data_IF_793583564868
#
_entry.id   IF_793583564868
#
_cell.length_a   1.000
_cell.length_b   1.000
_cell.length_c   1.000
_cell.angle_alpha   90.00
_cell.angle_beta   90.00
_cell.angle_gamma   90.00
#
_symmetry.space_group_name_H-M   'P 1'
#
loop_
_entity.id
_entity.type
_entity.pdbx_description
1 polymer ?
#
# COMPACT_ATOMS: atom_id res chain seq x y z
N UNK A 1 14.76 -10.12 -33.66
CA UNK A 1 15.25 -10.03 -35.40
C UNK A 1 15.43 -11.52 -35.94
N UNK A 2 15.36 -11.95 -37.56
CA UNK A 2 15.92 -12.99 -38.07
C UNK A 2 16.66 -13.13 -39.10
N UNK A 3 17.88 -13.83 -39.31
CA UNK A 3 18.40 -13.44 -40.18
C UNK A 3 18.70 -15.24 -40.65
N UNK A 4 18.89 -15.00 -42.58
CA UNK A 4 19.48 -16.14 -43.35
C UNK A 4 20.42 -15.87 -43.58
N UNK A 5 21.87 -16.59 -43.90
CA UNK A 5 23.00 -16.55 -44.14
C UNK A 5 22.91 -17.78 -45.73
N UNK A 6 23.17 -17.35 -46.72
CA UNK A 6 23.31 -18.19 -48.19
C UNK A 6 24.70 -18.82 -47.70
N UNK A 7 25.66 -20.09 -47.60
CA UNK A 7 26.75 -20.18 -47.94
C UNK A 7 26.96 -20.25 -49.31
N UNK A 8 26.20 -20.01 -50.63
CA UNK A 8 26.56 -20.47 -51.96
C UNK A 8 26.65 -19.04 -52.70
N UNK A 9 26.17 -17.90 -52.01
CA UNK A 9 26.43 -16.23 -52.63
C UNK A 9 27.04 -15.68 -51.14
N UNK A 10 27.85 -16.15 -49.88
CA UNK A 10 27.79 -15.48 -48.95
C UNK A 10 26.78 -14.17 -48.81
N UNK A 11 25.38 -14.31 -48.35
CA UNK A 11 25.29 -13.21 -48.25
C UNK A 11 24.12 -13.32 -46.93
N UNK A 12 24.29 -12.22 -46.34
CA UNK A 12 23.52 -12.47 -45.10
C UNK A 12 22.14 -11.76 -45.25
N UNK A 13 20.85 -11.64 -45.51
CA UNK A 13 19.78 -11.28 -45.67
C UNK A 13 19.12 -11.41 -44.20
N UNK A 14 18.25 -10.33 -44.04
CA UNK A 14 17.19 -10.49 -42.56
C UNK A 14 16.46 -9.30 -42.68
N UNK A 15 15.55 -9.65 -41.27
CA UNK A 15 14.34 -8.68 -41.01
C UNK A 15 14.93 -8.11 -39.43
N UNK A 16 14.97 -7.34 -39.10
CA UNK A 16 14.81 -6.39 -38.01
C UNK A 16 14.02 -5.70 -37.27
N UNK A 17 13.10 -6.13 -36.28
CA UNK A 17 12.35 -5.36 -35.97
C UNK A 17 12.59 -4.65 -34.73
N UNK A 18 13.01 -3.17 -34.61
CA UNK A 18 13.81 -2.78 -33.21
C UNK A 18 12.59 -1.21 -32.70
N UNK A 19 12.50 -1.22 -31.41
CA UNK A 19 12.06 -0.05 -31.24
C UNK A 19 11.92 1.23 -31.48
N UNK A 20 11.48 2.65 -31.85
CA UNK A 20 12.26 3.75 -31.94
C UNK A 20 13.75 4.01 -30.95
N UNK A 21 13.21 3.48 -29.70
CA UNK A 21 14.60 4.06 -28.81
C UNK A 21 15.61 3.41 -29.60
N UNK A 22 15.86 1.94 -29.91
CA UNK A 22 16.97 1.79 -30.59
C UNK A 22 17.29 2.31 -31.92
N UNK A 23 18.47 3.14 -31.94
CA UNK A 23 19.11 3.33 -32.99
C UNK A 23 19.58 2.69 -34.28
N UNK A 24 18.86 1.78 -34.40
CA UNK A 24 19.61 0.63 -35.25
C UNK A 24 19.91 0.99 -36.87
N UNK A 25 19.29 1.89 -37.36
CA UNK A 25 19.96 3.03 -38.10
C UNK A 25 21.31 3.01 -38.29
N UNK A 26 22.20 3.71 -36.98
CA UNK A 26 23.05 4.14 -36.96
C UNK A 26 24.12 3.38 -36.78
N UNK A 27 23.73 2.14 -36.41
CA UNK A 27 24.81 1.26 -36.07
C UNK A 27 24.96 0.70 -37.73
N UNK A 28 23.75 0.16 -38.37
CA UNK A 28 23.67 -0.27 -39.53
C UNK A 28 24.33 0.65 -40.74
N UNK A 29 25.01 1.85 -40.67
CA UNK A 29 25.45 2.95 -41.26
C UNK A 29 27.21 3.02 -40.87
N UNK A 30 27.21 2.56 -39.58
CA UNK A 30 28.68 2.43 -39.06
C UNK A 30 29.21 0.91 -39.48
N UNK A 31 28.55 0.15 -39.30
CA UNK A 31 28.63 -1.01 -40.17
C UNK A 31 29.17 -1.27 -41.69
N UNK A 32 28.35 -0.91 -42.36
CA UNK A 32 28.14 -0.66 -43.83
C UNK A 32 29.87 -0.24 -44.27
N UNK A 33 31.08 0.62 -43.69
CA UNK A 33 32.14 0.97 -43.91
C UNK A 33 33.11 -0.36 -43.74
N UNK A 34 32.38 -1.12 -42.89
CA UNK A 34 33.53 -2.48 -42.20
C UNK A 34 33.10 -4.17 -43.39
N UNK A 35 32.29 -3.60 -44.25
CA UNK A 35 32.11 -4.97 -44.79
C UNK A 35 32.69 -5.51 -45.60
N UNK A 36 33.92 -5.04 -45.90
CA UNK A 36 34.75 -5.95 -46.81
C UNK A 36 36.04 -6.94 -46.42
N UNK A 37 36.14 -6.70 -44.87
CA UNK A 37 37.28 -8.25 -44.54
C UNK A 37 36.31 -8.85 -43.00
N UNK A 38 34.94 -8.62 -43.27
CA UNK A 38 34.55 -9.18 -42.39
C UNK A 38 32.71 -9.59 -41.69
N UNK A 39 32.55 -9.92 -42.91
CA UNK A 39 31.03 -10.79 -42.96
C UNK A 39 30.66 -12.05 -41.86
N UNK A 40 30.78 -11.75 -41.23
CA UNK A 40 30.65 -12.85 -40.17
C UNK A 40 28.62 -12.88 -39.89
N UNK A 41 27.97 -13.69 -40.07
CA UNK A 41 26.58 -13.39 -39.80
C UNK A 41 26.01 -13.02 -38.58
N UNK A 42 26.60 -13.20 -37.68
CA UNK A 42 26.64 -12.76 -36.44
C UNK A 42 27.16 -11.65 -35.49
N UNK A 43 27.71 -10.96 -36.44
CA UNK A 43 28.67 -9.84 -36.22
C UNK A 43 27.43 -8.34 -36.13
N UNK A 44 26.51 -8.16 -36.45
CA UNK A 44 25.16 -7.42 -36.38
C UNK A 44 24.53 -7.85 -35.13
N UNK A 45 23.74 -9.07 -35.25
CA UNK A 45 23.55 -9.46 -33.96
C UNK A 45 23.98 -9.12 -32.57
N UNK A 46 25.53 -9.34 -32.42
CA UNK A 46 26.32 -9.35 -31.48
C UNK A 46 26.16 -7.70 -30.75
N UNK A 47 26.63 -6.88 -32.18
CA UNK A 47 26.72 -5.29 -31.85
C UNK A 47 25.34 -5.24 -31.55
N UNK A 48 24.46 -5.50 -31.69
CA UNK A 48 22.92 -4.94 -31.36
C UNK A 48 22.46 -5.48 -29.66
N UNK A 49 22.78 -6.72 -29.56
CA UNK A 49 22.88 -6.88 -28.21
C UNK A 49 23.57 -6.35 -27.44
N UNK A 50 25.13 -6.13 -27.97
CA UNK A 50 25.75 -5.77 -26.53
C UNK A 50 25.61 -3.89 -26.30
N UNK A 51 24.61 -3.40 -27.68
CA UNK A 51 24.35 -1.80 -27.22
C UNK A 51 23.28 -1.95 -26.37
N UNK A 52 22.19 -3.03 -26.20
CA UNK A 52 20.91 -2.86 -25.64
C UNK A 52 21.09 -3.59 -24.49
N UNK A 53 22.40 -4.40 -24.52
CA UNK A 53 22.90 -4.64 -22.72
C UNK A 53 23.61 -4.23 -21.95
N UNK A 54 24.60 -3.07 -22.72
CA UNK A 54 25.53 -2.29 -22.00
C UNK A 54 24.91 -0.69 -21.70
N UNK A 55 24.07 -0.38 -22.46
CA UNK A 55 23.56 1.00 -22.05
C UNK A 55 22.41 0.66 -21.75
N UNK A 56 21.35 0.46 -22.75
CA UNK A 56 20.19 0.65 -21.34
C UNK A 56 20.15 -0.46 -20.48
N UNK A 57 20.44 -1.29 -20.49
CA UNK A 57 20.11 -1.95 -18.88
C UNK A 57 21.07 -1.32 -17.72
N UNK A 58 22.19 -1.00 -17.96
CA UNK A 58 22.82 -0.76 -17.12
C UNK A 58 22.49 0.62 -16.83
N UNK A 59 22.10 1.37 -17.83
CA UNK A 59 21.82 3.12 -17.28
C UNK A 59 20.29 2.41 -16.68
N UNK A 60 18.79 1.62 -16.74
CA UNK A 60 18.11 1.30 -16.01
C UNK A 60 18.52 0.48 -14.38
N UNK A 61 20.09 -0.48 -14.43
CA UNK A 61 20.03 -0.55 -13.09
C UNK A 61 20.79 0.33 -12.43
N UNK A 62 21.25 1.26 -12.67
CA UNK A 62 21.74 2.28 -12.16
C UNK A 62 20.45 3.40 -11.66
N UNK A 63 19.66 3.83 -12.19
CA UNK A 63 18.54 4.41 -12.10
C UNK A 63 18.15 3.86 -10.92
N UNK A 64 17.41 2.49 -11.17
CA UNK A 64 16.90 1.98 -9.67
C UNK A 64 17.97 2.05 -8.60
N UNK A 65 18.95 1.93 -8.57
CA UNK A 65 20.10 2.36 -7.61
C UNK A 65 19.91 3.72 -7.10
N UNK A 66 20.01 4.43 -7.67
CA UNK A 66 19.89 5.78 -7.58
C UNK A 66 18.27 5.98 -6.34
N UNK A 67 17.53 5.52 -7.43
CA UNK A 67 16.07 5.42 -6.66
C UNK A 67 15.95 5.05 -5.13
N UNK A 68 16.84 3.83 -5.20
CA UNK A 68 17.01 2.75 -3.79
C UNK A 68 17.73 3.57 -2.44
N UNK A 69 18.91 3.75 -2.96
CA UNK A 69 19.20 4.62 -1.98
C UNK A 69 18.66 6.36 -1.77
N UNK A 70 17.76 6.98 -2.72
CA UNK A 70 17.27 8.09 -2.23
C UNK A 70 15.60 7.28 -1.22
N UNK A 71 15.05 6.33 -1.24
CA UNK A 71 14.49 5.40 -0.61
C UNK A 71 15.36 5.41 0.71
N UNK A 72 16.23 4.41 1.10
CA UNK A 72 17.01 4.49 2.03
C UNK A 72 17.80 5.66 2.86
N UNK A 73 17.77 6.73 2.46
CA UNK A 73 17.38 7.77 2.84
C UNK A 73 16.70 8.48 3.52
N UNK A 74 15.50 8.66 2.57
CA UNK A 74 14.23 9.29 3.59
C UNK A 74 13.68 7.94 4.64
N UNK A 75 14.02 6.61 4.13
CA UNK A 75 13.67 5.92 5.68
C UNK A 75 14.22 5.66 6.96
N UNK A 76 15.84 6.31 6.40
CA UNK A 76 16.54 6.49 7.78
C UNK A 76 16.61 7.89 8.43
N UNK A 77 16.28 8.74 7.62
CA UNK A 77 15.69 9.96 8.46
C UNK A 77 14.81 9.88 9.10
N UNK A 78 13.63 8.88 8.68
CA UNK A 78 12.23 8.58 10.20
C UNK A 78 12.74 7.72 10.93
N UNK A 79 13.86 6.92 10.82
CA UNK A 79 13.77 5.95 11.89
C UNK A 79 15.05 6.90 13.63
N UNK A 80 15.34 7.89 12.66
CA UNK A 80 16.61 8.35 13.57
C UNK A 80 15.92 9.88 14.23
N UNK A 81 14.71 10.27 14.20
CA UNK A 81 13.81 10.82 15.11
C UNK A 81 13.82 10.77 16.36
N UNK A 82 14.48 10.90 17.20
CA UNK A 82 13.91 10.99 18.66
C UNK A 82 12.49 11.43 19.09
N UNK A 83 12.14 10.38 20.03
CA UNK A 83 10.61 10.72 20.33
C UNK A 83 10.95 11.70 21.28
N UNK A 84 10.53 12.96 20.91
CA UNK A 84 10.81 14.12 21.24
C UNK A 84 9.73 15.54 20.73
N UNK A 85 8.61 15.80 21.24
CA UNK A 85 7.94 17.32 20.68
C UNK A 85 7.01 16.74 19.87
N UNK A 86 5.96 16.70 19.95
CA UNK A 86 4.33 16.80 19.27
C UNK A 86 4.36 18.31 18.80
N UNK A 87 4.92 18.91 17.88
CA UNK A 87 4.48 20.01 17.31
C UNK A 87 4.68 20.10 15.84
N UNK A 88 3.53 20.14 15.02
CA UNK A 88 3.78 20.04 13.28
C UNK A 88 3.73 18.94 12.89
N UNK A 89 2.79 18.14 13.05
CA UNK A 89 2.64 16.61 12.11
C UNK A 89 1.53 16.90 11.18
N UNK A 90 1.86 17.88 9.80
CA UNK A 90 0.79 18.01 8.80
C UNK A 90 1.48 17.58 7.48
N UNK A 91 3.16 17.79 7.82
CA UNK A 91 4.07 17.47 6.36
C UNK A 91 4.49 16.24 6.30
N UNK A 92 4.00 15.48 7.12
CA UNK A 92 4.40 14.11 7.32
C UNK A 92 3.95 12.84 6.16
N UNK A 93 2.87 13.13 6.53
CA UNK A 93 2.01 12.04 5.47
C UNK A 93 2.57 11.98 3.93
N UNK A 94 3.00 13.08 3.56
CA UNK A 94 2.80 13.73 2.50
C UNK A 94 4.35 12.63 1.88
N UNK A 95 4.66 12.91 2.93
CA UNK A 95 6.41 12.18 2.65
C UNK A 95 6.20 10.57 2.35
N UNK A 96 5.29 9.85 3.31
CA UNK A 96 5.36 8.17 3.16
C UNK A 96 4.82 8.01 1.80
N UNK A 97 3.64 8.62 1.52
CA UNK A 97 3.19 8.69 -0.07
C UNK A 97 4.12 8.75 -0.83
N UNK A 98 4.97 9.51 -1.21
CA UNK A 98 5.80 9.71 -1.86
C UNK A 98 7.27 8.47 -1.75
N UNK A 99 7.63 8.23 -0.75
CA UNK A 99 8.15 7.10 -0.67
C UNK A 99 7.37 5.60 -1.37
N UNK A 100 6.43 5.77 -0.70
CA UNK A 100 5.62 4.22 -1.46
C UNK A 100 5.34 4.23 -2.78
N UNK A 101 5.09 5.41 -3.88
CA UNK A 101 5.46 5.71 -5.10
C UNK A 101 6.48 5.53 -5.58
N UNK A 102 8.08 5.92 -4.99
CA UNK A 102 9.07 6.28 -5.59
C UNK A 102 9.51 4.52 -5.34
N UNK A 103 8.97 3.40 -4.45
CA UNK A 103 9.54 2.00 -4.20
C UNK A 103 8.46 1.35 -5.19
N UNK A 104 7.52 1.59 -5.86
CA UNK A 104 6.79 1.33 -6.94
C UNK A 104 7.17 1.32 -8.05
N UNK A 105 7.28 2.61 -8.53
CA UNK A 105 8.49 2.74 -9.33
C UNK A 105 9.91 1.99 -9.70
N UNK A 106 10.61 2.24 -8.68
CA UNK A 106 11.63 1.48 -8.81
C UNK A 106 11.64 -0.47 -8.76
N UNK A 107 10.56 -0.79 -8.27
CA UNK A 107 10.01 -2.45 -8.42
C UNK A 107 9.77 -2.26 -9.99
N UNK A 108 8.56 -1.40 -10.02
CA UNK A 108 8.21 -1.62 -12.12
C UNK A 108 9.58 -1.34 -13.10
N UNK A 109 10.29 -0.48 -12.91
CA UNK A 109 11.71 -0.44 -13.24
C UNK A 109 12.54 -1.87 -13.29
N UNK A 110 12.51 -2.72 -12.34
CA UNK A 110 13.28 -3.14 -12.00
C UNK A 110 12.54 -4.98 -12.64
N UNK A 111 11.24 -5.22 -12.85
CA UNK A 111 10.65 -6.13 -13.14
C UNK A 111 10.58 -5.99 -14.95
N UNK A 112 10.98 -4.92 -15.25
CA UNK A 112 10.40 -4.31 -16.60
C UNK A 112 11.46 -5.40 -17.95
N UNK A 113 12.42 -5.93 -17.36
CA UNK A 113 13.78 -6.38 -17.92
C UNK A 113 14.39 -7.66 -17.35
N UNK A 114 13.98 -8.91 -17.36
CA UNK A 114 14.72 -9.94 -16.50
C UNK A 114 15.46 -10.48 -17.22
N UNK A 115 16.69 -10.23 -16.62
CA UNK A 115 17.98 -11.06 -17.34
C UNK A 115 18.33 -12.65 -17.58
N UNK A 116 17.16 -13.12 -17.02
CA UNK A 116 17.14 -14.68 -17.59
C UNK A 116 17.08 -14.53 -19.02
N UNK A 117 16.18 -14.21 -19.39
CA UNK A 117 15.62 -13.96 -20.88
C UNK A 117 16.03 -13.54 -22.13
N UNK A 118 17.37 -12.90 -21.45
CA UNK A 118 18.98 -12.57 -22.26
C UNK A 118 19.78 -13.35 -21.80
N UNK A 119 19.44 -14.58 -21.53
CA UNK A 119 21.00 -15.78 -21.69
C UNK A 119 20.19 -16.47 -22.64
N UNK A 120 18.71 -16.45 -22.41
CA UNK A 120 18.20 -17.78 -23.42
C UNK A 120 18.73 -17.14 -24.70
N UNK A 121 18.16 -15.51 -24.97
CA UNK A 121 19.08 -15.06 -26.41
C UNK A 121 20.46 -15.57 -26.34
N UNK A 122 21.22 -15.33 -25.19
CA UNK A 122 22.29 -15.18 -25.84
C UNK A 122 22.90 -17.18 -26.06
N UNK A 123 22.44 -17.99 -25.70
CA UNK A 123 22.42 -19.57 -25.31
C UNK A 123 22.02 -19.84 -27.05
N UNK A 124 20.64 -19.45 -27.34
CA UNK A 124 20.53 -19.39 -28.82
C UNK A 124 20.83 -18.79 -30.07
N UNK A 125 21.93 -17.77 -29.37
CA UNK A 125 22.89 -17.29 -30.50
C UNK A 125 24.43 -18.31 -30.63
N UNK A 126 24.72 -18.63 -29.18
CA UNK A 126 25.49 -19.90 -28.86
C UNK A 126 25.34 -21.13 -30.00
N UNK A 127 23.99 -21.81 -29.48
CA UNK A 127 23.95 -23.11 -30.58
C UNK A 127 23.85 -22.35 -31.85
N UNK A 128 23.41 -21.10 -32.42
CA UNK A 128 23.72 -21.00 -33.76
C UNK A 128 24.59 -20.77 -34.38
N UNK A 129 25.77 -20.08 -33.61
CA UNK A 129 27.06 -20.07 -34.35
C UNK A 129 27.60 -21.04 -34.38
N UNK A 130 27.35 -22.36 -33.30
CA UNK A 130 28.00 -23.56 -33.15
C UNK A 130 27.64 -24.27 -34.91
N UNK A 131 26.10 -24.65 -35.23
CA UNK A 131 25.50 -24.86 -36.13
C UNK A 131 26.13 -24.19 -37.30
N UNK A 132 26.01 -22.91 -37.39
CA UNK A 132 27.03 -22.51 -38.63
C UNK A 132 28.45 -22.52 -38.73
N UNK A 133 29.26 -23.11 -37.60
CA UNK A 133 30.42 -23.26 -37.68
C UNK A 133 30.70 -24.25 -38.25
N UNK A 134 29.73 -25.75 -37.96
CA UNK A 134 29.76 -26.97 -38.37
C UNK A 134 29.50 -27.38 -39.87
N UNK A 135 28.37 -26.17 -40.12
CA UNK A 135 28.06 -26.07 -41.56
C UNK A 135 28.92 -25.72 -42.85
N UNK A 136 30.04 -25.00 -42.13
CA UNK A 136 30.80 -24.18 -43.34
C UNK A 136 31.69 -24.97 -43.77
N UNK A 137 32.10 -24.90 -45.01
CA UNK A 137 33.31 -25.02 -45.93
C UNK A 137 34.49 -25.30 -44.97
N UNK A 138 35.18 -26.44 -45.20
CA UNK A 138 37.00 -26.18 -44.74
C UNK A 138 37.81 -25.17 -45.33
N UNK A 139 37.25 -24.66 -46.61
CA UNK A 139 38.16 -23.38 -47.03
C UNK A 139 37.91 -22.01 -46.98
N UNK A 140 36.31 -22.15 -46.42
CA UNK A 140 35.64 -20.37 -45.73
C UNK A 140 36.45 -20.22 -44.13
N UNK A 141 36.31 -21.56 -43.75
CA UNK A 141 36.69 -22.15 -42.04
C UNK A 141 37.92 -21.09 -42.16
N UNK A 142 38.82 -21.33 -43.31
CA UNK A 142 40.59 -20.86 -42.80
C UNK A 142 40.48 -19.08 -42.74
N UNK A 143 39.67 -18.63 -43.38
CA UNK A 143 39.33 -17.27 -43.15
C UNK A 143 39.18 -17.30 -42.37
N UNK A 144 37.87 -17.74 -42.14
CA UNK A 144 36.62 -17.11 -40.62
C UNK A 144 37.31 -17.22 -39.41
N UNK A 145 38.16 -18.21 -38.91
CA UNK A 145 38.71 -18.53 -37.72
C UNK A 145 38.41 -18.10 -36.74
N UNK A 146 39.56 -16.85 -37.11
CA UNK A 146 39.98 -15.37 -36.20
C UNK A 146 38.72 -14.97 -35.71
N UNK A 147 37.99 -14.34 -36.78
CA UNK A 147 36.30 -13.53 -36.64
C UNK A 147 35.49 -14.40 -35.90
N UNK A 148 35.61 -15.69 -36.01
CA UNK A 148 34.58 -16.62 -34.95
C UNK A 148 35.23 -16.99 -33.88
N UNK A 149 36.40 -16.93 -33.80
CA UNK A 149 36.78 -16.98 -32.17
C UNK A 149 36.32 -15.43 -31.22
N UNK A 150 37.07 -14.65 -31.99
CA UNK A 150 36.96 -13.35 -31.65
C UNK A 150 35.10 -12.94 -30.97
N UNK A 151 33.90 -13.85 -31.68
CA UNK A 151 32.58 -13.94 -31.78
C UNK A 151 32.51 -14.38 -30.41
N UNK A 152 32.78 -15.45 -30.34
CA UNK A 152 32.88 -16.77 -29.48
C UNK A 152 33.69 -15.77 -27.92
N UNK A 153 34.29 -15.17 -28.02
CA UNK A 153 35.59 -14.64 -26.99
C UNK A 153 34.03 -13.64 -26.44
N UNK A 154 33.74 -12.86 -27.72
CA UNK A 154 32.85 -11.78 -27.14
C UNK A 154 31.48 -12.15 -26.88
N UNK A 155 30.97 -13.36 -26.82
CA UNK A 155 29.28 -13.69 -26.09
C UNK A 155 29.74 -14.31 -24.94
N UNK A 156 31.42 -15.09 -24.85
CA UNK A 156 31.54 -15.23 -23.27
C UNK A 156 31.76 -14.39 -22.74
N UNK A 157 32.39 -13.24 -22.84
CA UNK A 157 32.05 -11.67 -22.56
C UNK A 157 31.04 -11.06 -21.78
N UNK A 158 30.32 -10.87 -22.90
CA UNK A 158 28.63 -11.04 -23.09
C UNK A 158 28.01 -11.73 -21.59
N UNK A 159 28.07 -12.76 -21.37
CA UNK A 159 27.69 -13.98 -20.46
C UNK A 159 28.02 -13.47 -18.93
N UNK A 160 29.65 -13.23 -18.77
CA UNK A 160 29.97 -12.66 -17.91
C UNK A 160 29.70 -11.47 -16.91
N UNK A 161 29.36 -10.55 -18.30
CA UNK A 161 28.98 -9.46 -17.60
C UNK A 161 27.41 -9.65 -17.42
N UNK A 162 25.93 -10.19 -17.97
CA UNK A 162 25.17 -10.22 -17.84
C UNK A 162 24.64 -11.30 -16.71
N UNK A 163 25.71 -12.19 -15.61
CA UNK A 163 25.55 -12.89 -14.39
C UNK A 163 26.34 -12.01 -13.38
N UNK A 164 26.81 -10.63 -13.60
CA UNK A 164 27.03 -9.70 -13.32
C UNK A 164 25.76 -8.92 -12.45
N UNK A 165 25.24 -8.62 -13.83
CA UNK A 165 24.10 -7.59 -13.83
C UNK A 165 22.75 -8.75 -12.81
N UNK A 166 22.81 -9.73 -13.03
CA UNK A 166 22.06 -10.33 -12.66
C UNK A 166 22.00 -10.18 -11.44
N UNK A 167 23.27 -10.49 -10.47
CA UNK A 167 23.82 -10.84 -8.95
C UNK A 167 23.44 -9.37 -8.53
N UNK A 168 23.62 -8.27 -9.45
CA UNK A 168 23.03 -6.87 -8.86
C UNK A 168 21.99 -6.87 -8.82
N UNK A 169 21.15 -7.27 -9.49
CA UNK A 169 19.35 -7.35 -10.15
C UNK A 169 18.90 -7.80 -8.66
N UNK A 170 19.84 -8.96 -8.24
CA UNK A 170 18.81 -9.91 -7.12
C UNK A 170 19.11 -9.01 -5.73
N UNK A 171 20.34 -8.64 -5.44
CA UNK A 171 20.87 -7.73 -4.06
C UNK A 171 19.95 -6.63 -4.09
N UNK A 172 19.52 -5.85 -5.54
CA UNK A 172 18.48 -4.74 -4.76
C UNK A 172 17.12 -5.11 -4.98
N UNK A 173 17.09 -6.10 -5.49
CA UNK A 173 15.98 -6.59 -5.06
C UNK A 173 15.61 -7.07 -3.52
N UNK A 174 16.76 -7.42 -3.50
CA UNK A 174 16.19 -7.82 -1.85
C UNK A 174 16.35 -6.69 -0.47
N UNK A 175 16.96 -5.98 -0.90
CA UNK A 175 17.15 -4.72 -0.68
C UNK A 175 16.00 -3.87 -0.78
N UNK A 176 15.35 -3.84 -1.74
CA UNK A 176 14.17 -2.75 -2.00
C UNK A 176 12.97 -3.65 -1.36
N UNK A 177 12.82 -5.05 -0.75
CA UNK A 177 12.17 -6.00 -0.29
C UNK A 177 12.15 -5.55 1.19
N UNK A 178 13.55 -5.54 1.68
CA UNK A 178 13.92 -4.98 2.92
C UNK A 178 13.21 -3.84 3.47
N UNK A 179 13.15 -2.64 2.34
CA UNK A 179 12.48 -0.94 2.24
C UNK A 179 11.17 -0.94 1.70
N UNK A 180 10.86 -2.13 1.44
CA UNK A 180 8.94 -2.40 1.37
C UNK A 180 8.84 -2.31 2.67
N UNK A 181 8.91 -3.98 3.45
CA UNK A 181 8.65 -4.03 4.73
C UNK A 181 8.84 -3.15 5.54
N UNK A 182 10.23 -2.60 5.83
CA UNK A 182 10.27 -0.99 6.71
C UNK A 182 9.25 -0.53 6.32
N UNK A 183 8.39 -0.37 5.42
CA UNK A 183 7.62 1.26 4.86
C UNK A 183 6.14 0.69 5.66
N UNK A 184 6.04 -0.38 5.10
CA UNK A 184 4.60 -1.13 6.29
C UNK A 184 4.21 -0.87 7.36
N UNK A 185 5.44 -1.16 8.51
CA UNK A 185 5.18 -1.27 9.59
C UNK A 185 5.63 0.27 9.97
N UNK A 186 6.07 0.84 9.17
CA UNK A 186 6.19 2.58 9.62
C UNK A 186 4.64 3.08 9.35
N UNK A 187 3.75 2.56 8.37
CA UNK A 187 3.08 2.72 7.93
C UNK A 187 1.80 2.36 9.04
N UNK A 188 2.02 0.92 9.55
CA UNK A 188 1.07 0.41 11.00
C UNK A 188 1.31 1.42 11.87
N UNK A 189 2.30 2.13 12.25
CA UNK A 189 2.86 2.52 13.27
C UNK A 189 1.92 4.06 13.32
N UNK A 190 1.88 4.64 12.02
CA UNK A 190 1.12 5.76 11.54
C UNK A 190 -0.46 5.88 11.93
N UNK A 191 -1.36 4.48 11.65
CA UNK A 191 -2.27 3.83 11.64
C UNK A 191 -2.60 3.94 12.88
N UNK A 192 -1.76 3.30 13.81
CA UNK A 192 -1.57 3.44 15.34
C UNK A 192 -1.64 4.49 15.80
N UNK A 193 -1.36 5.06 15.51
CA UNK A 193 -0.99 6.95 16.17
C UNK A 193 -2.28 7.33 15.94
N UNK A 194 -2.49 7.37 14.70
CA UNK A 194 -3.94 7.91 14.11
C UNK A 194 -5.09 7.44 15.16
N UNK A 195 -5.66 6.54 14.99
CA UNK A 195 -6.57 5.38 15.50
C UNK A 195 -6.32 6.36 17.30
N UNK A 196 -5.16 6.16 17.81
CA UNK A 196 -5.17 6.46 19.16
C UNK A 196 -5.45 8.11 19.15
N UNK A 197 -5.42 8.68 18.64
CA UNK A 197 -5.63 10.20 18.34
C UNK A 197 -6.95 10.58 18.12
N UNK A 198 -7.99 9.65 17.26
CA UNK A 198 -9.26 9.74 16.94
C UNK A 198 -10.10 9.23 17.70
N UNK A 199 -9.45 7.91 18.70
CA UNK A 199 -10.36 7.71 19.93
C UNK A 199 -9.90 8.96 21.21
N UNK A 200 -9.06 9.66 21.48
CA UNK A 200 -8.74 10.59 22.11
C UNK A 200 -9.89 11.70 22.04
N UNK A 201 -10.27 12.10 20.43
CA UNK A 201 -10.73 13.11 19.46
C UNK A 201 -12.59 13.02 20.15
N UNK A 202 -12.28 11.14 19.66
CA UNK A 202 -13.70 10.67 20.03
C UNK A 202 -14.78 10.86 21.61
N UNK A 203 -13.65 11.12 22.27
CA UNK A 203 -13.69 11.05 23.70
C UNK A 203 -14.16 12.46 24.06
N UNK A 204 -13.16 13.32 23.85
CA UNK A 204 -13.59 14.64 23.62
C UNK A 204 -15.09 15.22 23.27
N UNK A 205 -14.70 14.75 22.41
CA UNK A 205 -16.35 15.06 21.70
C UNK A 205 -17.64 13.78 22.57
N UNK A 206 -17.59 12.83 22.82
CA UNK A 206 -18.44 12.16 23.94
C UNK A 206 -18.54 12.76 25.40
N UNK A 207 -17.77 13.03 25.99
CA UNK A 207 -17.49 14.09 27.05
C UNK A 207 -18.79 15.76 26.96
N UNK A 208 -18.84 16.16 25.44
CA UNK A 208 -18.62 17.46 25.47
C UNK A 208 -20.46 17.44 25.30
N UNK A 209 -20.47 16.42 24.11
CA UNK A 209 -22.00 15.78 24.00
C UNK A 209 -22.60 15.55 25.33
N UNK A 210 -21.87 14.97 26.36
CA UNK A 210 -22.54 14.19 27.68
C UNK A 210 -23.02 15.31 28.30
N UNK A 211 -22.21 16.43 28.15
CA UNK A 211 -22.55 17.84 28.72
C UNK A 211 -24.03 18.66 28.07
N UNK A 212 -24.14 18.75 26.86
CA UNK A 212 -24.82 18.84 26.11
C UNK A 212 -26.34 18.15 26.24
N UNK A 213 -26.17 16.82 26.44
CA UNK A 213 -27.46 16.18 26.65
C UNK A 213 -27.86 16.10 28.04
N UNK A 214 -27.01 16.93 29.27
CA UNK A 214 -27.44 16.95 30.26
C UNK A 214 -28.52 18.36 29.83
N UNK A 215 -27.93 19.57 29.16
CA UNK A 215 -29.13 20.58 29.04
C UNK A 215 -29.56 20.29 28.00
N UNK A 216 -29.60 19.32 27.43
CA UNK A 216 -31.27 19.11 26.15
C UNK A 216 -31.88 18.03 27.20
N UNK A 217 -31.91 17.45 28.35
CA UNK A 217 -32.67 16.41 28.92
C UNK A 217 -33.18 17.49 30.25
N UNK A 218 -32.46 18.54 30.56
CA UNK A 218 -32.98 19.67 31.47
C UNK A 218 -34.45 20.10 30.47
N UNK A 219 -34.10 20.67 29.29
CA UNK A 219 -35.11 21.64 28.86
C UNK A 219 -36.43 20.88 28.11
N UNK A 220 -35.92 19.35 28.41
CA UNK A 220 -37.20 17.91 27.78
C UNK A 220 -37.76 18.40 29.38
N UNK A 221 -37.40 17.96 30.47
CA UNK A 221 -37.88 18.04 31.48
C UNK A 221 -38.74 19.38 31.63
N UNK A 222 -38.47 20.58 31.76
CA UNK A 222 -39.54 21.54 31.52
C UNK A 222 -40.56 21.43 30.80
N UNK A 223 -40.43 21.14 28.96
CA UNK A 223 -41.13 20.84 28.26
C UNK A 223 -42.24 19.70 28.72
N UNK A 224 -41.57 18.59 29.22
CA UNK A 224 -42.65 17.35 29.96
C UNK A 224 -43.58 18.20 30.91
N UNK A 225 -42.85 19.04 31.60
CA UNK A 225 -43.83 19.33 32.94
C UNK A 225 -44.86 20.98 32.33
N UNK A 226 -44.03 21.65 31.29
CA UNK A 226 -45.05 22.66 31.02
C UNK A 226 -46.33 22.37 30.23
N UNK A 227 -45.96 21.07 29.06
CA UNK A 227 -46.75 20.91 28.26
C UNK A 227 -48.32 20.19 28.56
N UNK A 228 -48.64 19.79 29.47
CA UNK A 228 -49.38 19.02 29.90
C UNK A 228 -50.39 19.95 30.90
N UNK A 229 -49.41 21.65 31.77
CA UNK A 229 -49.57 22.15 32.65
C UNK A 229 -50.56 22.96 31.70
N UNK A 230 -49.75 23.33 30.84
CA UNK A 230 -50.63 23.96 29.83
C UNK A 230 -51.70 23.95 29.08
N UNK A 231 -51.56 22.74 28.53
CA UNK A 231 -52.98 22.41 27.83
C UNK A 231 -54.08 22.18 29.26
N UNK A 232 -53.96 21.78 30.10
CA UNK A 232 -55.00 21.98 31.82
C UNK A 232 -54.99 23.39 31.93
N UNK A 233 -54.78 24.29 31.61
CA UNK A 233 -54.49 25.71 31.43
C UNK A 233 -55.50 26.14 30.45
N UNK A 234 -55.47 25.67 29.40
CA UNK A 234 -56.55 25.67 28.06
C UNK A 234 -57.43 25.87 28.44
N UNK A 235 -57.94 24.72 28.74
CA UNK A 235 -59.61 24.06 29.14
C UNK A 235 -59.69 25.30 30.21
N UNK A 236 -59.33 25.95 30.90
CA UNK A 236 -59.85 27.15 32.28
C UNK A 236 -59.06 28.55 31.87
N UNK A 237 -60.18 29.35 31.24
CA UNK A 237 -61.40 29.16 31.14
C UNK A 237 -62.14 29.82 29.77
N UNK A 238 -62.43 29.03 28.68
CA UNK A 238 -63.08 29.66 27.50
C UNK A 238 -64.16 28.91 27.11
N UNK A 239 -65.36 29.14 26.27
CA UNK A 239 -66.46 29.07 26.47
C UNK A 239 -67.42 27.74 25.72
N UNK A 240 -66.09 26.79 25.53
CA UNK A 240 -66.72 24.91 25.48
C UNK A 240 -67.78 25.21 26.37
N UNK A 241 -67.60 24.99 27.46
CA UNK A 241 -68.24 24.64 28.98
C UNK A 241 -69.79 25.15 28.99
N UNK A 242 -70.03 26.36 27.84
CA UNK A 242 -71.60 27.01 28.22
C UNK A 242 -72.22 26.12 26.47
N UNK A 243 -72.05 24.99 26.00
CA UNK A 243 -72.86 24.41 24.92
C UNK A 243 -73.37 23.14 25.47
N UNK A 244 -73.10 22.77 26.94
CA UNK A 244 -73.94 21.74 27.83
C UNK A 244 -74.52 21.96 28.98
N UNK A 245 -76.24 22.64 28.16
CA UNK A 245 -77.30 22.64 29.31
C UNK A 245 -77.81 21.55 29.98
N UNK A 246 -77.50 20.40 30.02
CA UNK A 246 -78.26 19.61 31.05
C UNK A 246 -77.16 19.17 32.46
N UNK A 247 -77.89 19.42 33.45
CA UNK A 247 -77.25 19.42 34.81
C UNK A 247 -76.42 18.13 35.42
N UNK A 248 -76.80 16.66 34.26
CA UNK A 248 -75.82 15.80 34.78
C UNK A 248 -74.94 15.17 33.69
N UNK A 249 -74.68 15.85 32.43
CA UNK A 249 -73.13 15.66 31.76
C UNK A 249 -72.05 16.23 32.17
N UNK A 250 -72.07 17.10 32.92
CA UNK A 250 -70.95 17.48 33.74
C UNK A 250 -70.11 16.63 34.82
N UNK A 251 -70.65 15.60 35.14
CA UNK A 251 -70.37 14.65 35.92
C UNK A 251 -69.34 13.45 35.25
N UNK A 252 -70.34 13.11 34.41
CA UNK A 252 -69.78 11.92 33.13
C UNK A 252 -68.67 12.64 32.02
N UNK A 253 -68.94 13.36 31.86
CA UNK A 253 -67.71 14.22 31.01
C UNK A 253 -65.92 14.86 31.47
N UNK A 254 -66.74 14.98 33.01
CA UNK A 254 -65.02 15.17 33.61
C UNK A 254 -64.44 13.61 33.93
N UNK A 255 -65.59 12.63 34.57
CA UNK A 255 -65.14 11.49 34.59
C UNK A 255 -64.25 10.39 33.63
N UNK A 256 -64.91 11.39 32.22
CA UNK A 256 -64.31 10.59 31.28
C UNK A 256 -62.95 11.37 30.77
N UNK A 257 -62.56 12.71 30.98
CA UNK A 257 -61.58 13.29 30.92
C UNK A 257 -60.50 13.05 32.05
N UNK A 258 -60.62 12.58 33.07
CA UNK A 258 -60.10 12.11 34.86
C UNK A 258 -59.55 10.87 34.04
N UNK A 259 -60.37 10.25 33.42
CA UNK A 259 -60.42 8.64 32.94
C UNK A 259 -59.06 8.49 31.85
N UNK A 260 -59.23 9.61 30.38
CA UNK A 260 -58.27 9.68 29.71
C UNK A 260 -56.74 10.19 30.27
N UNK A 261 -56.72 11.34 31.26
CA UNK A 261 -55.42 11.33 31.82
C UNK A 261 -55.05 10.63 32.84
N UNK A 262 -55.84 9.63 33.75
CA UNK A 262 -55.02 8.79 33.90
C UNK A 262 -54.40 7.71 33.26
N UNK A 263 -55.02 7.31 32.00
CA UNK A 263 -54.43 6.31 31.19
C UNK A 263 -53.34 7.12 30.41
N UNK A 264 -53.23 8.14 30.12
CA UNK A 264 -52.01 8.28 29.65
C UNK A 264 -51.10 8.42 30.54
N UNK A 265 -51.27 9.02 31.91
CA UNK A 265 -50.13 8.87 32.95
C UNK A 265 -50.03 7.43 33.27
N UNK A 266 -50.50 6.28 33.27
CA UNK A 266 -50.35 5.00 33.61
C UNK A 266 -49.39 4.99 31.69
N UNK A 267 -49.70 4.92 30.57
CA UNK A 267 -48.96 5.06 29.52
C UNK A 267 -47.50 6.09 29.45
N UNK A 268 -47.50 6.43 29.82
CA UNK A 268 -45.75 7.37 30.56
C UNK A 268 -45.06 6.87 31.21
N UNK A 269 -45.83 6.42 32.34
CA UNK A 269 -44.87 5.72 33.36
C UNK A 269 -44.54 4.65 32.66
N UNK A 270 -45.44 3.70 32.05
CA UNK A 270 -45.41 2.38 31.46
C UNK A 270 -43.58 2.41 30.25
N UNK A 271 -43.88 3.43 29.50
CA UNK A 271 -42.96 3.92 28.55
C UNK A 271 -42.06 4.58 28.99
N UNK A 272 -41.50 5.51 29.96
CA UNK A 272 -40.43 5.65 31.18
C UNK A 272 -39.72 4.68 31.84
N UNK A 273 -40.60 3.29 32.60
CA UNK A 273 -40.40 1.99 32.97
C UNK A 273 -39.07 0.85 31.65
N UNK A 274 -40.65 1.22 30.44
CA UNK A 274 -39.88 0.51 28.96
C UNK A 274 -37.96 1.32 29.20
N UNK A 275 -37.79 2.33 28.78
CA UNK A 275 -37.05 2.85 28.57
C UNK A 275 -35.72 2.76 29.17
N UNK A 276 -36.48 2.78 31.03
CA UNK A 276 -35.69 2.77 32.38
C UNK A 276 -34.59 1.29 31.98
N UNK A 277 -35.54 0.18 31.93
CA UNK A 277 -35.16 -1.31 31.64
C UNK A 277 -34.58 -1.74 30.57
N UNK A 278 -34.34 -0.94 29.49
CA UNK A 278 -33.45 -0.52 28.17
C UNK A 278 -32.32 -0.34 28.71
N UNK A 279 -32.35 1.07 29.47
CA UNK A 279 -31.13 1.15 29.52
C UNK A 279 -30.38 0.21 30.61
N UNK A 280 -30.87 -0.09 31.35
CA UNK A 280 -30.37 -0.99 32.09
C UNK A 280 -29.80 -2.18 31.44
N UNK A 281 -30.54 -3.21 30.82
CA UNK A 281 -29.61 -3.86 29.80
C UNK A 281 -28.47 -4.07 29.12
N UNK A 282 -28.55 -2.31 27.99
CA UNK A 282 -27.21 -1.75 27.59
C UNK A 282 -25.96 -1.79 28.48
N UNK A 283 -26.12 -1.48 29.74
CA UNK A 283 -25.17 -1.13 31.01
C UNK A 283 -24.37 -2.98 31.83
N UNK A 284 -25.27 -4.17 31.51
CA UNK A 284 -24.96 -5.40 31.70
C UNK A 284 -24.03 -5.56 30.47
N UNK A 285 -24.45 -5.70 29.34
CA UNK A 285 -23.74 -6.39 28.41
C UNK A 285 -22.02 -5.27 28.54
N UNK A 286 -22.08 -4.31 28.57
CA UNK A 286 -20.92 -3.47 28.90
C UNK A 286 -20.07 -4.03 30.09
N UNK A 287 -20.42 -4.48 31.09
CA UNK A 287 -19.61 -5.18 32.49
C UNK A 287 -19.09 -6.17 32.28
N UNK A 288 -20.37 -7.47 31.13
CA UNK A 288 -19.78 -8.66 30.34
C UNK A 288 -18.13 -8.63 29.34
N UNK A 289 -18.63 -7.56 28.80
CA UNK A 289 -17.47 -7.07 27.65
C UNK A 289 -15.92 -6.64 28.53
N UNK A 290 -16.18 -6.09 29.48
CA UNK A 290 -15.09 -5.51 30.41
C UNK A 290 -14.38 -6.87 31.71
N UNK A 291 -15.27 -7.62 31.83
CA UNK A 291 -14.44 -9.19 32.38
C UNK A 291 -13.92 -9.94 31.23
N UNK A 292 -13.96 -10.12 30.07
CA UNK A 292 -13.25 -10.88 29.17
C UNK A 292 -12.12 -10.50 28.36
N UNK A 293 -12.00 -8.95 28.42
CA UNK A 293 -10.73 -8.33 28.54
C UNK A 293 -9.68 -8.34 29.59
N UNK A 294 -10.13 -8.44 31.29
CA UNK A 294 -9.41 -8.22 32.02
C UNK A 294 -9.00 -10.22 32.53
N UNK A 295 -9.56 -11.11 31.73
CA UNK A 295 -8.88 -12.61 31.73
C UNK A 295 -7.73 -12.83 31.03
N UNK A 296 -7.67 -12.29 29.89
CA UNK A 296 -6.51 -12.61 28.80
C UNK A 296 -5.23 -11.67 28.88
N UNK A 297 -5.28 -10.82 29.91
CA UNK A 297 -4.27 -9.93 30.83
C UNK A 297 -3.22 -11.00 31.71
N UNK A 298 -3.63 -12.02 32.31
CA UNK A 298 -2.89 -12.64 32.90
C UNK A 298 -1.63 -12.92 32.53
N UNK A 299 -0.79 -12.38 32.46
CA UNK A 299 1.01 -12.34 31.96
C UNK A 299 1.57 -12.37 33.52
N UNK A 300 1.60 -13.71 33.63
CA UNK A 300 2.91 -13.55 34.65
C UNK A 300 4.11 -12.88 34.84
N UNK A 301 4.46 -12.48 35.81
CA UNK A 301 5.93 -11.92 36.00
C UNK A 301 6.83 -12.41 35.96
N UNK A 302 7.73 -12.43 35.23
CA UNK A 302 9.12 -13.80 35.14
C UNK A 302 9.93 -12.80 36.06
N UNK A 303 10.31 -13.38 37.27
CA UNK A 303 11.57 -13.11 38.23
C UNK A 303 12.99 -13.17 37.28
N UNK A 304 13.96 -11.98 37.71
CA UNK A 304 15.22 -11.86 37.02
C UNK A 304 15.72 -12.20 38.68
N UNK A 305 16.62 -13.17 38.37
CA UNK A 305 17.62 -13.71 39.34
C UNK A 305 18.68 -14.22 38.45
N UNK A 306 19.33 -13.08 38.30
CA UNK A 306 21.61 -13.04 38.10
C UNK A 306 21.84 -12.41 39.39
N UNK A 307 22.56 -13.15 39.74
CA UNK A 307 23.64 -12.41 40.59
C UNK A 307 25.16 -12.38 40.09
N UNK A 308 25.10 -11.09 40.22
CA UNK A 308 26.65 -10.75 39.82
C UNK A 308 27.85 -10.42 40.98
N UNK A 309 28.32 -11.58 41.47
CA UNK A 309 29.50 -11.47 41.97
C UNK A 309 31.01 -11.66 41.22
N UNK A 310 31.30 -10.28 41.50
CA UNK A 310 32.64 -10.30 40.62
C UNK A 310 34.19 -10.52 41.86
N UNK A 311 34.87 -11.58 41.34
CA UNK A 311 36.00 -11.49 41.81
C UNK A 311 37.12 -11.52 40.92
N UNK A 312 38.80 -10.31 41.03
CA UNK A 312 39.29 -10.30 40.73
C UNK A 312 40.30 -11.36 41.20
N UNK A 313 41.39 -11.90 40.76
CA UNK A 313 42.55 -12.03 40.44
C UNK A 313 42.59 -13.54 39.51
#
# INVERSE_FOLDING_TARGET
MTLSYSFKTHITSGYVKAAASTDLKHLVEELLPCAEPTAHPFLLPLLVLNRELCTNMEEVQRRVRDSLQAIENSLSGWSRKPSGRYEGRSAKNADINGISCMLADARGHMLWERPETWKQVLESVKTSLGLFWDELPLEDKASMVKLHQSIERRIGFIKARLAGIESYAQDTKDRLEIQAKALDVLLLETEAKMSVAMTSASSRIAKSAKTGSRDLASLTIVTLVFLPATFLAALLPNPFSRAFDSKIDILASLSALLGIGIAFLIMLTSLCWAVKIRQRNIWRHSEEGRKVVNFTTGARPMSRGIDVHGSII
#
